data_IF_377023165855
#
_entry.id   IF_377023165855
#
_cell.length_a   1.000
_cell.length_b   1.000
_cell.length_c   1.000
_cell.angle_alpha   90.00
_cell.angle_beta   90.00
_cell.angle_gamma   90.00
#
_symmetry.space_group_name_H-M   'P 1'
#
loop_
_entity.id
_entity.type
_entity.pdbx_description
1 polymer ?
#
# COMPACT_ATOMS: atom_id res chain seq x y z
N UNK A 1 7.12 12.25 24.22
CA UNK A 1 7.73 12.15 23.05
C UNK A 1 8.59 13.73 22.51
N UNK A 2 10.12 13.85 22.60
CA UNK A 2 10.72 15.23 21.90
C UNK A 2 10.71 15.83 20.92
N UNK A 3 9.55 16.79 21.28
CA UNK A 3 9.12 17.39 19.53
C UNK A 3 10.63 18.13 18.74
N UNK A 4 11.32 17.31 18.24
CA UNK A 4 12.06 17.43 17.49
C UNK A 4 12.46 16.54 15.85
N UNK A 5 11.39 15.55 15.87
CA UNK A 5 11.73 14.94 14.66
C UNK A 5 10.68 15.75 13.67
N UNK A 6 11.23 15.14 12.12
CA UNK A 6 10.61 16.30 11.09
C UNK A 6 10.79 17.25 11.34
N UNK A 7 11.40 18.30 12.14
CA UNK A 7 11.52 19.69 12.08
C UNK A 7 12.53 20.19 11.07
N UNK A 8 13.41 19.51 10.39
CA UNK A 8 14.44 19.98 9.52
C UNK A 8 14.36 19.43 8.34
N UNK A 9 14.36 20.84 7.18
CA UNK A 9 14.44 20.10 5.72
C UNK A 9 15.58 19.10 5.31
N UNK A 10 14.82 17.70 4.89
CA UNK A 10 15.20 16.86 4.39
C UNK A 10 14.30 16.51 3.05
N UNK A 11 15.87 15.49 2.56
CA UNK A 11 14.50 14.97 0.94
C UNK A 11 13.68 13.87 1.25
N UNK A 12 13.41 13.42 2.44
CA UNK A 12 12.80 12.83 3.20
C UNK A 12 12.03 13.53 4.15
N UNK A 13 11.14 14.81 3.92
CA UNK A 13 10.18 15.55 4.74
C UNK A 13 8.82 14.32 5.51
N UNK A 14 8.29 14.81 6.42
CA UNK A 14 6.86 14.46 7.29
C UNK A 14 6.10 13.92 6.03
N UNK A 15 5.97 15.06 5.04
CA UNK A 15 5.11 15.03 4.02
C UNK A 15 5.12 13.77 2.97
N UNK A 16 6.32 13.80 2.62
CA UNK A 16 6.94 13.33 1.02
C UNK A 16 7.15 11.75 2.01
N UNK A 17 7.83 11.46 3.22
CA UNK A 17 7.58 10.07 3.63
C UNK A 17 6.22 9.57 3.99
N UNK A 18 5.36 10.32 4.25
CA UNK A 18 4.35 9.90 4.62
C UNK A 18 3.46 9.52 3.20
N UNK A 19 3.62 10.37 1.99
CA UNK A 19 3.22 10.22 0.27
C UNK A 19 3.71 8.86 0.01
N UNK A 20 4.92 9.07 -0.06
CA UNK A 20 5.60 7.75 -0.60
C UNK A 20 5.62 6.24 -0.05
N UNK A 21 5.54 5.73 1.27
CA UNK A 21 5.09 5.07 1.93
C UNK A 21 3.63 4.37 1.80
N UNK A 22 2.52 5.73 1.40
CA UNK A 22 1.60 5.16 0.98
C UNK A 22 1.20 4.65 -0.24
N UNK A 23 2.08 5.44 -1.11
CA UNK A 23 2.28 4.51 -2.92
C UNK A 23 3.19 3.38 -3.27
N UNK A 24 3.64 2.70 -1.85
CA UNK A 24 4.54 1.34 -2.02
C UNK A 24 3.71 0.88 -2.77
N UNK A 25 4.15 -0.41 -3.57
CA UNK A 25 3.28 -1.34 -4.69
C UNK A 25 4.31 -2.72 -4.41
N UNK A 26 4.77 -2.93 -3.36
CA UNK A 26 6.00 -4.12 -3.03
C UNK A 26 6.39 -4.62 -3.61
N UNK A 27 6.78 -3.61 -4.56
CA UNK A 27 8.47 -3.98 -5.19
C UNK A 27 9.52 -3.77 -4.17
N UNK A 28 10.92 -3.87 -4.89
CA UNK A 28 11.77 -3.57 -3.68
C UNK A 28 12.41 -2.14 -3.50
N UNK A 29 12.64 -1.98 -2.41
CA UNK A 29 12.53 -0.72 -1.81
C UNK A 29 13.37 0.77 -2.21
N UNK A 30 14.61 0.26 -3.12
CA UNK A 30 15.65 0.51 -4.09
C UNK A 30 14.91 1.24 -5.37
N UNK A 31 14.08 0.41 -5.78
CA UNK A 31 13.13 0.34 -6.80
C UNK A 31 11.94 1.59 -6.46
N UNK A 32 11.24 1.04 -5.65
CA UNK A 32 10.27 2.40 -4.97
C UNK A 32 10.86 3.98 -4.75
N UNK A 33 12.04 3.82 -4.07
CA UNK A 33 12.61 5.02 -4.12
C UNK A 33 13.06 5.85 -5.47
N UNK A 34 13.69 4.84 -6.21
CA UNK A 34 13.89 5.61 -7.62
C UNK A 34 13.33 5.92 -8.13
N UNK A 35 11.91 5.10 -8.66
CA UNK A 35 10.37 5.45 -9.28
C UNK A 35 10.07 6.36 -8.66
N UNK A 36 9.77 6.87 -7.23
CA UNK A 36 9.38 8.04 -6.40
C UNK A 36 10.08 9.39 -6.69
N UNK A 37 11.16 8.79 -7.06
CA UNK A 37 12.07 10.37 -6.80
C UNK A 37 12.57 10.12 -8.52
N UNK A 38 12.00 10.09 -9.23
CA UNK A 38 12.74 10.18 -10.86
C UNK A 38 14.05 9.69 -10.96
N UNK A 39 13.92 9.34 -10.68
CA UNK A 39 15.83 8.64 -11.13
C UNK A 39 16.69 9.69 -10.89
N UNK A 40 16.56 10.61 -9.57
CA UNK A 40 17.46 11.65 -9.42
C UNK A 40 18.82 11.03 -8.72
N UNK A 41 19.69 11.24 -8.82
CA UNK A 41 20.92 11.49 -8.24
C UNK A 41 20.77 12.05 -6.98
N UNK A 42 19.49 12.90 -6.57
CA UNK A 42 19.46 13.37 -5.47
C UNK A 42 18.44 12.03 -4.55
N UNK A 43 18.04 11.04 -5.00
CA UNK A 43 16.87 9.92 -4.29
C UNK A 43 17.72 9.65 -2.92
N UNK A 44 17.09 9.54 -2.11
CA UNK A 44 17.86 9.16 -0.80
C UNK A 44 17.47 7.35 -0.85
N UNK A 45 18.82 7.27 0.33
CA UNK A 45 18.99 5.75 0.40
C UNK A 45 17.78 4.98 1.31
N UNK A 46 17.87 3.64 1.06
CA UNK A 46 17.06 2.62 2.02
C UNK A 46 16.98 3.14 3.27
N UNK A 47 18.45 3.20 4.21
CA UNK A 47 18.71 3.59 5.03
C UNK A 47 18.29 4.99 5.54
N UNK A 48 18.10 5.38 5.17
CA UNK A 48 17.70 7.11 5.41
C UNK A 48 16.23 7.19 5.16
N UNK A 49 15.60 5.97 4.30
CA UNK A 49 14.37 6.02 4.24
C UNK A 49 13.26 5.34 6.10
N UNK A 50 14.84 4.07 6.22
CA UNK A 50 14.16 3.42 7.69
C UNK A 50 14.47 4.30 8.90
N UNK A 51 14.65 5.04 9.04
CA UNK A 51 15.53 6.27 9.95
C UNK A 51 14.33 7.45 9.77
N UNK A 52 13.84 7.78 8.67
CA UNK A 52 12.53 8.35 8.92
C UNK A 52 11.24 7.71 9.43
N UNK A 53 11.26 6.30 8.93
CA UNK A 53 10.26 5.62 9.65
C UNK A 53 10.32 5.08 11.05
N UNK A 54 11.49 4.84 11.01
CA UNK A 54 11.66 4.87 12.90
C UNK A 54 11.31 6.01 14.02
N UNK A 55 11.01 7.02 13.11
CA UNK A 55 10.35 8.41 13.65
C UNK A 55 8.95 8.45 13.91
N UNK A 56 8.33 7.73 13.13
CA UNK A 56 6.64 7.75 12.65
C UNK A 56 6.49 6.99 13.37
N UNK A 57 5.24 7.32 14.14
CA UNK A 57 4.70 6.50 15.32
C UNK A 57 3.72 5.44 14.73
N UNK A 58 3.27 4.27 15.15
CA UNK A 58 2.16 3.02 14.50
C UNK A 58 0.85 3.44 14.45
N UNK A 59 0.89 4.52 15.72
CA UNK A 59 -0.54 5.47 15.34
C UNK A 59 -1.26 6.25 14.41
N UNK A 60 0.37 7.00 13.81
CA UNK A 60 0.16 8.23 12.58
C UNK A 60 -0.66 7.59 11.65
N UNK A 61 -0.79 6.35 11.00
CA UNK A 61 -0.90 5.85 9.64
C UNK A 61 -2.49 5.41 10.52
N UNK A 62 -2.72 5.21 11.23
CA UNK A 62 -4.16 5.24 11.77
C UNK A 62 -5.04 5.97 12.54
N UNK A 63 -4.65 7.14 12.67
CA UNK A 63 -4.93 8.72 12.78
C UNK A 63 -5.67 8.96 11.41
N UNK A 64 -3.88 9.06 10.81
CA UNK A 64 -4.36 9.34 8.84
C UNK A 64 -5.27 8.67 8.17
N UNK A 65 -5.49 7.35 8.23
CA UNK A 65 -6.81 6.43 8.53
C UNK A 65 -8.08 6.77 8.25
N UNK A 66 -8.12 7.03 9.78
CA UNK A 66 -9.47 7.75 10.23
C UNK A 66 -9.77 8.80 9.92
N UNK A 67 -9.12 10.05 9.80
CA UNK A 67 -9.05 11.01 9.30
C UNK A 67 -9.96 11.33 7.76
N UNK A 68 -8.95 10.32 7.31
CA UNK A 68 -9.42 10.26 5.96
C UNK A 68 -10.54 9.69 5.43
N UNK A 69 -10.96 8.75 6.12
CA UNK A 69 -12.18 7.75 6.08
C UNK A 69 -13.49 8.24 6.71
N UNK A 70 -13.48 9.52 8.15
CA UNK A 70 -14.15 10.21 8.41
C UNK A 70 -14.45 11.13 7.52
N UNK A 71 -13.87 11.76 6.80
CA UNK A 71 -14.10 12.88 5.18
C UNK A 71 -14.29 12.44 4.31
N UNK A 72 -14.05 11.26 4.10
CA UNK A 72 -15.47 10.54 3.05
C UNK A 72 -16.57 10.74 3.57
N UNK A 73 -17.57 11.39 3.98
CA UNK A 73 -18.70 11.33 4.64
C UNK A 73 -19.65 11.17 3.47
N UNK A 74 -19.92 10.21 2.65
CA UNK A 74 -20.71 9.86 2.11
C UNK A 74 -22.07 9.85 2.47
N UNK A 75 -23.23 10.48 2.03
CA UNK A 75 -24.32 10.38 2.74
C UNK A 75 -24.98 9.41 2.38
N UNK A 76 -24.88 8.21 1.65
CA UNK A 76 -25.33 7.67 0.83
C UNK A 76 -24.97 6.15 1.53
N UNK A 77 -26.05 5.74 2.99
CA UNK A 77 -25.65 4.39 3.13
C UNK A 77 -26.77 3.20 2.18
N UNK A 78 -25.97 1.79 1.94
CA UNK A 78 -27.02 1.14 1.46
C UNK A 78 -27.91 0.42 2.59
N UNK A 79 -29.03 0.22 2.75
CA UNK A 79 -29.86 -0.26 3.68
C UNK A 79 -29.19 0.33 5.42
N UNK A 80 -28.63 1.40 5.53
CA UNK A 80 -27.72 1.82 6.73
C UNK A 80 -26.35 1.31 6.81
N UNK A 81 -26.03 0.65 5.91
CA UNK A 81 -24.47 0.35 6.05
C UNK A 81 -23.31 1.13 5.38
N UNK A 82 -22.26 1.43 5.24
CA UNK A 82 -21.44 1.98 4.49
C UNK A 82 -20.88 1.08 3.36
N UNK A 83 -21.13 0.98 2.40
CA UNK A 83 -20.43 0.48 1.05
C UNK A 83 -19.05 0.78 1.15
N UNK A 84 -18.23 -0.17 1.16
CA UNK A 84 -17.00 0.41 0.81
C UNK A 84 -16.41 -1.09 -0.67
N UNK A 85 -16.41 -0.18 -1.66
CA UNK A 85 -16.13 -1.33 -2.61
C UNK A 85 -14.60 -1.80 -2.26
N UNK A 86 -14.07 -2.87 -2.29
CA UNK A 86 -12.84 -3.38 -2.31
C UNK A 86 -12.58 -4.26 -3.63
N UNK A 87 -11.59 -4.04 -4.76
CA UNK A 87 -11.29 -4.21 -5.54
C UNK A 87 -10.81 -6.30 -5.12
N UNK A 88 -10.81 -6.76 -6.10
CA UNK A 88 -10.48 -8.29 -5.49
C UNK A 88 -9.45 -8.98 -5.59
N UNK A 89 -8.56 -9.30 -4.33
CA UNK A 89 -7.55 -9.53 -4.83
C UNK A 89 -7.29 -10.63 -5.34
N UNK A 90 -5.80 -11.64 -5.54
CA UNK A 90 -5.88 -12.89 -6.43
C UNK A 90 -4.99 -13.40 -5.38
N UNK A 91 -5.09 -14.59 -4.39
CA UNK A 91 -3.80 -15.70 -4.07
C UNK A 91 -4.00 -16.73 -4.56
N UNK A 92 -1.93 -16.71 -4.96
CA UNK A 92 -1.33 -17.99 -4.93
C UNK A 92 -1.68 -19.13 -4.26
N UNK A 93 -1.83 -20.25 -5.01
CA UNK A 93 -2.03 -21.41 -4.21
C UNK A 93 -0.96 -22.25 -5.38
N UNK A 94 -0.94 -23.74 -4.47
CA UNK A 94 0.04 -24.63 -5.10
C UNK A 94 -0.81 -25.51 -6.92
N UNK A 95 -0.02 -25.25 -7.45
CA UNK A 95 -0.53 -25.73 -8.73
C UNK A 95 -1.17 -26.97 -8.50
N UNK A 96 -2.20 -27.16 -9.03
CA UNK A 96 -3.06 -27.99 -9.17
C UNK A 96 -3.26 -28.59 -10.97
N UNK A 97 -2.86 -29.16 -11.38
CA UNK A 97 -3.52 -29.43 -13.20
C UNK A 97 -4.61 -29.94 -12.86
N UNK A 98 -5.36 -30.25 -11.90
CA UNK A 98 -6.56 -31.10 -12.02
C UNK A 98 -7.76 -30.07 -11.65
N UNK A 99 -7.40 -28.44 -10.98
CA UNK A 99 -8.45 -27.65 -10.59
C UNK A 99 -8.82 -27.13 -11.88
N UNK A 100 -9.60 -26.98 -12.83
CA UNK A 100 -9.20 -25.68 -13.96
C UNK A 100 -10.08 -24.40 -13.29
N UNK A 101 -10.73 -24.65 -12.61
CA UNK A 101 -11.35 -23.41 -11.68
C UNK A 101 -10.58 -22.25 -11.44
N UNK A 102 -9.62 -22.73 -10.54
CA UNK A 102 -8.38 -21.94 -9.97
C UNK A 102 -7.63 -21.52 -11.07
N UNK A 103 -8.04 -22.18 -12.10
CA UNK A 103 -6.50 -21.99 -13.59
C UNK A 103 -6.24 -20.47 -13.64
N UNK A 104 -5.07 -19.76 -14.01
CA UNK A 104 -5.16 -18.83 -14.54
C UNK A 104 -3.78 -18.65 -15.34
N UNK A 105 -3.44 -17.96 -16.32
CA UNK A 105 -2.34 -17.32 -16.76
C UNK A 105 -1.89 -16.46 -16.35
N UNK A 106 -0.64 -16.76 -16.06
CA UNK A 106 0.52 -16.01 -15.26
C UNK A 106 1.07 -15.06 -15.55
N UNK A 107 1.54 -14.75 -16.68
CA UNK A 107 2.46 -14.25 -17.25
C UNK A 107 2.60 -13.94 -19.29
N UNK A 108 2.80 -13.17 -19.59
CA UNK A 108 3.50 -13.51 -21.24
C UNK A 108 3.89 -15.09 -21.39
N UNK A 109 4.94 -15.80 -21.01
CA UNK A 109 4.87 -17.04 -21.60
C UNK A 109 3.90 -18.26 -21.28
N UNK A 110 3.13 -17.93 -20.74
CA UNK A 110 1.61 -19.08 -20.95
C UNK A 110 2.04 -19.87 -19.47
N UNK A 111 2.63 -19.56 -18.42
CA UNK A 111 3.18 -20.06 -17.19
C UNK A 111 2.00 -20.40 -16.60
N UNK A 112 1.30 -21.46 -16.36
CA UNK A 112 -0.50 -21.60 -15.93
C UNK A 112 0.11 -21.54 -14.16
N UNK A 113 -0.72 -21.13 -13.63
CA UNK A 113 -1.05 -21.11 -11.74
C UNK A 113 -2.03 -21.48 -11.67
N UNK A 114 -2.27 -21.78 -10.42
CA UNK A 114 -3.22 -22.01 -9.52
C UNK A 114 -3.60 -20.54 -8.65
N UNK A 115 -5.04 -19.50 -8.49
CA UNK A 115 -4.70 -18.54 -8.34
C UNK A 115 -5.99 -18.66 -7.46
N UNK A 116 -6.96 -18.19 -6.89
CA UNK A 116 -8.16 -18.19 -5.78
C UNK A 116 -8.09 -16.27 -6.02
N UNK A 117 -9.27 -16.03 -6.89
CA UNK A 117 -9.78 -14.63 -6.83
C UNK A 117 -10.85 -14.27 -5.24
N UNK A 118 -10.03 -13.77 -4.14
CA UNK A 118 -10.66 -13.25 -3.41
C UNK A 118 -11.27 -11.76 -3.17
N UNK A 119 -13.01 -11.17 -3.19
CA UNK A 119 -13.57 -10.88 -2.72
C UNK A 119 -13.57 -10.42 -1.93
N UNK A 120 -12.82 -9.95 -1.08
CA UNK A 120 -13.23 -9.25 0.31
C UNK A 120 -14.46 -7.91 0.68
N UNK A 121 -15.39 -8.19 0.98
CA UNK A 121 -16.19 -7.18 1.21
C UNK A 121 -16.35 -7.16 2.34
N UNK A 122 -15.35 -5.57 2.93
CA UNK A 122 -15.47 -5.26 4.67
C UNK A 122 -16.69 -4.19 4.44
N UNK A 123 -17.71 -4.87 5.31
CA UNK A 123 -18.88 -4.11 6.11
C UNK A 123 -18.47 -3.42 7.06
N UNK A 124 -17.94 -1.97 7.25
CA UNK A 124 -18.40 -1.45 8.50
C UNK A 124 -19.53 -1.07 9.16
#
# INVERSE_FOLDING_TARGET
MHGKDFSRKRKLDFETFMKFSLGMSGKSMNKEILDFFNFSTDSPSNAAYNQQRSKVLPEAFEYLFHEFTSKLHANRHFHGYRLIACDGSNLSIASNSFDSETRVKSNQYNAEVNRLHLKLFTIL
#
